data_IF_273056324434
#
_entry.id   IF_273056324434
#
_cell.length_a   1.000
_cell.length_b   1.000
_cell.length_c   1.000
_cell.angle_alpha   90.00
_cell.angle_beta   90.00
_cell.angle_gamma   90.00
#
_symmetry.space_group_name_H-M   'P 1'
#
loop_
_entity.id
_entity.type
_entity.pdbx_description
1 polymer ?
#
# COMPACT_ATOMS: atom_id res chain seq x y z
N UNK A 1 -38.65 -64.50 -29.38
CA UNK A 1 -37.25 -64.29 -28.23
C UNK A 1 -37.21 -62.82 -28.35
N UNK A 2 -37.40 -62.10 -27.27
CA UNK A 2 -37.40 -60.55 -27.02
C UNK A 2 -36.15 -60.49 -26.74
N UNK A 3 -35.20 -59.78 -27.39
CA UNK A 3 -34.00 -58.84 -26.83
C UNK A 3 -33.87 -57.07 -27.09
N UNK A 4 -34.72 -56.78 -25.93
CA UNK A 4 -34.63 -55.06 -26.37
C UNK A 4 -33.65 -54.72 -25.69
N UNK A 5 -32.80 -53.68 -26.37
CA UNK A 5 -31.67 -53.22 -25.80
C UNK A 5 -32.41 -51.88 -24.57
N UNK A 6 -31.66 -51.48 -23.71
CA UNK A 6 -31.81 -50.29 -22.77
C UNK A 6 -31.24 -49.47 -23.29
N UNK A 7 -32.13 -48.48 -23.86
CA UNK A 7 -31.68 -47.23 -23.97
C UNK A 7 -31.08 -46.40 -22.49
N UNK A 8 -29.70 -45.95 -22.33
CA UNK A 8 -29.40 -45.12 -21.63
C UNK A 8 -29.35 -43.90 -21.50
N UNK A 9 -30.09 -42.96 -20.72
CA UNK A 9 -30.20 -41.97 -21.25
C UNK A 9 -28.88 -41.15 -20.08
N UNK A 10 -27.51 -41.01 -20.77
CA UNK A 10 -26.37 -40.07 -20.13
C UNK A 10 -26.52 -39.14 -19.56
N UNK A 11 -27.35 -38.73 -18.62
CA UNK A 11 -27.45 -37.47 -18.07
C UNK A 11 -26.40 -36.62 -17.97
N UNK A 12 -25.88 -35.98 -18.49
CA UNK A 12 -24.52 -34.75 -18.52
C UNK A 12 -25.16 -34.04 -17.67
N UNK A 13 -24.57 -34.10 -16.31
CA UNK A 13 -24.25 -33.20 -15.17
C UNK A 13 -22.91 -32.00 -15.58
N UNK A 14 -23.43 -31.21 -16.00
CA UNK A 14 -23.06 -29.53 -15.87
C UNK A 14 -22.06 -29.43 -14.34
N UNK A 15 -21.28 -30.13 -14.31
CA UNK A 15 -20.52 -29.34 -12.89
C UNK A 15 -19.60 -28.37 -13.01
N UNK A 16 -20.60 -27.07 -12.44
CA UNK A 16 -20.24 -25.81 -12.23
C UNK A 16 -18.82 -26.35 -11.34
N UNK A 17 -17.73 -25.84 -12.48
CA UNK A 17 -16.34 -26.03 -12.25
C UNK A 17 -16.56 -24.47 -11.30
N UNK A 18 -15.88 -24.34 -10.25
CA UNK A 18 -15.93 -23.02 -9.34
C UNK A 18 -14.66 -22.14 -10.20
N UNK A 19 -14.89 -21.71 -10.78
CA UNK A 19 -13.27 -21.30 -11.35
C UNK A 19 -12.95 -20.30 -10.19
N UNK A 20 -11.54 -20.50 -9.49
CA UNK A 20 -10.97 -19.78 -8.80
C UNK A 20 -10.20 -18.76 -9.60
N UNK A 21 -10.97 -17.86 -10.03
CA UNK A 21 -10.48 -16.26 -10.22
C UNK A 21 -8.92 -15.86 -9.38
N UNK A 22 -7.92 -16.42 -10.37
CA UNK A 22 -6.94 -15.98 -9.74
C UNK A 22 -6.55 -14.39 -9.07
N UNK A 23 -6.26 -14.23 -7.70
CA UNK A 23 -6.35 -13.24 -6.65
C UNK A 23 -5.36 -11.91 -7.71
N UNK A 24 -6.61 -11.06 -8.15
CA UNK A 24 -6.03 -9.84 -8.80
C UNK A 24 -4.98 -9.38 -7.59
N UNK A 25 -3.60 -9.39 -7.80
CA UNK A 25 -2.81 -8.39 -6.87
C UNK A 25 -3.59 -7.68 -6.29
N UNK A 26 -3.86 -8.06 -4.77
CA UNK A 26 -4.54 -7.17 -4.12
C UNK A 26 -3.29 -5.89 -3.39
N UNK A 27 -3.98 -4.96 -3.77
CA UNK A 27 -3.15 -3.41 -3.23
C UNK A 27 -2.55 -3.40 -1.84
N UNK A 28 -3.21 -4.21 -0.94
CA UNK A 28 -3.19 -4.15 0.47
C UNK A 28 -2.03 -5.08 0.59
N UNK A 29 -1.97 -6.36 0.42
CA UNK A 29 -0.39 -7.55 0.41
C UNK A 29 0.24 -6.70 -0.01
N UNK A 30 0.30 -6.49 -1.17
CA UNK A 30 1.63 -5.84 -2.13
C UNK A 30 2.13 -4.79 -1.26
N UNK A 31 1.73 -3.28 -0.79
CA UNK A 31 1.89 -2.60 0.07
C UNK A 31 3.05 -2.53 1.11
N UNK A 32 1.65 -3.76 2.14
CA UNK A 32 2.44 -4.55 2.93
C UNK A 32 4.01 -4.98 2.92
N UNK A 33 3.80 -5.84 2.12
CA UNK A 33 5.15 -6.42 1.57
C UNK A 33 6.54 -5.45 0.89
N UNK A 34 6.04 -4.34 0.48
CA UNK A 34 7.24 -3.39 0.20
C UNK A 34 7.39 -2.78 0.83
N UNK A 35 6.66 -1.95 2.39
CA UNK A 35 6.91 -1.33 3.21
C UNK A 35 7.84 -2.60 4.08
N UNK A 36 7.42 -4.13 4.43
CA UNK A 36 8.05 -4.87 5.14
C UNK A 36 9.66 -5.06 4.52
N UNK A 37 9.54 -5.24 3.47
CA UNK A 37 10.96 -5.84 2.59
C UNK A 37 12.14 -3.98 2.91
N UNK A 38 11.56 -3.18 2.96
CA UNK A 38 12.09 -1.49 3.31
C UNK A 38 13.01 -1.97 4.98
N UNK A 39 11.69 -2.03 5.66
CA UNK A 39 11.74 -2.89 7.10
C UNK A 39 13.09 -3.31 7.34
N UNK A 40 12.57 -4.54 6.69
CA UNK A 40 13.78 -5.90 6.91
C UNK A 40 15.33 -5.46 6.81
N UNK A 41 15.73 -4.27 5.66
CA UNK A 41 17.59 -3.51 5.23
C UNK A 41 17.77 -2.73 6.35
N UNK A 42 16.83 -2.75 7.29
CA UNK A 42 17.18 -1.95 8.84
C UNK A 42 16.97 -2.50 10.45
N UNK A 43 16.80 -3.46 9.97
CA UNK A 43 16.41 -4.47 11.38
C UNK A 43 15.08 -4.15 12.53
N UNK A 44 14.25 -3.54 11.37
CA UNK A 44 12.91 -2.51 12.36
C UNK A 44 11.90 -3.88 11.97
N UNK A 45 10.76 -3.92 12.77
CA UNK A 45 9.84 -4.95 13.35
C UNK A 45 8.75 -4.91 12.06
N UNK A 46 8.03 -5.59 11.09
CA UNK A 46 7.31 -5.60 10.33
C UNK A 46 6.42 -5.04 10.44
N UNK A 47 5.49 -4.22 9.88
CA UNK A 47 4.09 -3.66 9.99
C UNK A 47 3.22 -4.47 9.79
N UNK A 48 1.94 -4.47 10.57
CA UNK A 48 1.09 -4.92 10.11
C UNK A 48 -0.38 -4.25 9.58
N UNK A 49 -1.01 -5.46 8.53
CA UNK A 49 -1.97 -4.62 8.29
C UNK A 49 -3.21 -3.86 8.44
N UNK A 50 -3.80 -2.53 8.69
CA UNK A 50 -4.88 -1.84 9.07
C UNK A 50 -5.57 -1.76 8.29
N UNK A 51 -6.95 -2.30 8.19
CA UNK A 51 -8.25 -2.26 7.67
C UNK A 51 -8.89 -0.80 8.05
N UNK A 52 -8.75 -0.76 8.91
CA UNK A 52 -9.46 1.02 9.59
C UNK A 52 -8.33 2.03 8.98
N UNK A 53 -7.35 2.07 8.97
CA UNK A 53 -6.58 3.11 8.40
C UNK A 53 -6.31 3.01 6.68
N UNK A 54 -6.96 1.91 6.25
CA UNK A 54 -7.03 1.77 4.72
C UNK A 54 -7.87 2.18 4.04
N UNK A 55 -9.37 2.06 4.54
CA UNK A 55 -10.26 3.19 4.99
C UNK A 55 -10.44 4.51 4.91
N UNK A 56 -9.21 4.60 5.97
CA UNK A 56 -9.32 6.38 6.06
C UNK A 56 -8.31 6.67 4.87
N UNK A 57 -7.05 6.23 4.46
CA UNK A 57 -6.52 6.40 2.96
C UNK A 57 -7.61 6.58 2.08
N UNK A 58 -8.50 5.86 1.99
CA UNK A 58 -9.24 5.21 0.38
C UNK A 58 -10.24 6.86 0.27
N UNK A 59 -10.42 7.18 1.96
CA UNK A 59 -11.41 8.47 1.70
C UNK A 59 -10.33 9.64 1.38
N UNK A 60 -9.26 9.98 1.94
CA UNK A 60 -8.48 11.12 1.53
C UNK A 60 -7.75 10.90 0.03
N UNK A 61 -7.19 9.51 -0.39
CA UNK A 61 -7.22 9.58 -1.70
C UNK A 61 -7.59 9.98 -2.98
N UNK A 62 -8.88 9.60 -2.60
CA UNK A 62 -9.99 10.03 -3.51
C UNK A 62 -10.53 11.41 -3.49
N UNK A 63 -10.90 12.18 -2.28
CA UNK A 63 -10.49 13.55 -2.07
C UNK A 63 -9.69 14.63 -2.86
N UNK A 64 -8.18 14.04 -2.61
CA UNK A 64 -7.29 14.72 -3.14
C UNK A 64 -7.34 14.73 -4.91
N UNK A 65 -7.61 13.15 -5.00
CA UNK A 65 -7.77 12.91 -6.75
C UNK A 65 -8.79 13.73 -7.67
N UNK A 66 -10.22 14.21 -6.19
CA UNK A 66 -11.01 14.40 -7.09
C UNK A 66 -11.29 16.04 -7.00
N UNK A 67 -10.24 16.71 -6.33
CA UNK A 67 -10.19 18.14 -6.38
C UNK A 67 -8.98 18.79 -6.76
N UNK A 68 -7.73 17.69 -7.60
CA UNK A 68 -6.43 18.59 -7.42
C UNK A 68 -5.75 18.57 -6.61
N UNK A 69 -6.05 18.42 -5.80
CA UNK A 69 -5.12 18.81 -4.34
C UNK A 69 -3.92 18.02 -4.10
N UNK A 70 -2.52 17.54 -3.75
CA UNK A 70 -1.76 17.16 -3.22
C UNK A 70 -1.28 17.81 -1.82
N UNK A 71 -2.04 17.71 -1.02
CA UNK A 71 -1.10 17.85 0.44
C UNK A 71 -1.87 17.07 2.00
N UNK A 72 -1.56 16.85 2.60
CA UNK A 72 -1.57 15.94 4.07
C UNK A 72 -2.76 16.77 4.74
N UNK A 73 -3.43 15.33 4.78
CA UNK A 73 -4.85 15.73 5.95
C UNK A 73 -4.69 16.48 6.87
N UNK A 74 -5.27 17.08 7.20
CA UNK A 74 -5.46 18.41 8.21
C UNK A 74 -5.89 17.39 9.59
N UNK A 75 -5.13 17.96 10.84
CA UNK A 75 -5.93 16.96 11.74
C UNK A 75 -6.05 16.02 12.06
N UNK A 76 -4.81 15.22 11.47
CA UNK A 76 -5.09 13.52 11.95
C UNK A 76 -3.68 13.30 12.47
N UNK A 77 -4.05 12.56 13.81
CA UNK A 77 -3.42 11.89 14.40
C UNK A 77 -1.81 10.70 14.11
N UNK A 78 -2.56 10.12 12.88
CA UNK A 78 -1.47 9.10 12.32
C UNK A 78 0.07 9.63 11.25
N UNK A 79 0.66 9.25 11.32
CA UNK A 79 1.52 8.84 10.36
C UNK A 79 1.48 8.92 8.70
N UNK A 80 1.85 9.74 7.60
CA UNK A 80 0.86 9.77 6.47
C UNK A 80 2.35 10.15 5.32
N UNK A 81 2.19 9.02 4.69
CA UNK A 81 2.91 9.36 3.40
C UNK A 81 2.02 9.77 1.81
N UNK A 82 2.42 10.51 1.54
CA UNK A 82 1.91 10.81 0.14
C UNK A 82 2.61 10.48 -1.31
N UNK A 83 1.97 9.94 -2.29
CA UNK A 83 2.69 9.65 -3.46
C UNK A 83 1.82 10.38 -4.97
N UNK A 84 1.68 11.26 -5.44
CA UNK A 84 1.12 11.35 -6.62
C UNK A 84 2.11 11.70 -7.95
N UNK A 85 1.04 10.73 -9.35
CA UNK A 85 1.66 10.71 -10.82
C UNK A 85 0.76 11.27 -12.05
N UNK A 86 0.63 11.22 -12.90
CA UNK A 86 -0.14 11.41 -13.96
C UNK A 86 0.46 10.42 -14.93
N UNK A 87 -0.41 9.89 -15.75
CA UNK A 87 0.30 8.99 -17.05
C UNK A 87 0.13 7.98 -16.62
N UNK A 88 0.46 6.27 -16.89
CA UNK A 88 0.45 5.03 -16.36
C UNK A 88 0.22 4.93 -15.01
N UNK A 89 -0.88 3.84 -14.49
CA UNK A 89 -0.92 3.08 -13.22
C UNK A 89 0.67 2.73 -12.51
N UNK A 90 0.96 3.31 -11.26
CA UNK A 90 1.71 3.37 -10.71
C UNK A 90 1.87 0.98 -9.78
N UNK A 91 2.54 1.13 -9.62
CA UNK A 91 2.60 -0.48 -8.31
C UNK A 91 2.83 0.05 -7.31
N UNK A 92 2.32 -1.11 -6.30
CA UNK A 92 2.43 -0.78 -4.71
C UNK A 92 4.06 -0.91 -4.57
N UNK A 93 4.75 -1.39 -5.52
CA UNK A 93 6.27 -1.49 -5.13
C UNK A 93 6.96 -0.10 -5.62
N UNK A 94 6.68 0.24 -6.85
CA UNK A 94 6.99 1.51 -7.16
C UNK A 94 7.22 2.48 -6.15
N UNK A 95 6.07 2.88 -5.56
CA UNK A 95 5.36 3.89 -5.19
C UNK A 95 6.09 3.98 -3.44
N UNK A 96 6.04 2.65 -2.96
CA UNK A 96 7.73 2.64 -1.62
C UNK A 96 8.73 2.60 -2.24
N UNK A 97 9.04 1.91 -3.45
CA UNK A 97 10.61 1.84 -3.67
C UNK A 97 10.76 3.70 -4.01
N UNK A 98 9.93 4.75 -4.21
CA UNK A 98 10.14 6.14 -4.58
C UNK A 98 10.49 6.53 -3.25
N UNK A 99 9.60 6.20 -2.14
CA UNK A 99 9.87 7.04 -0.92
C UNK A 99 10.69 6.57 -0.13
N UNK A 100 11.35 4.96 -0.39
CA UNK A 100 12.48 4.43 0.08
C UNK A 100 13.94 4.96 -0.22
N UNK A 101 13.50 5.39 -1.97
CA UNK A 101 15.26 6.15 -2.55
C UNK A 101 15.24 7.15 -1.80
N UNK A 102 14.64 7.91 -1.03
CA UNK A 102 15.14 8.95 -0.04
C UNK A 102 15.88 8.67 1.39
N UNK A 103 16.08 7.00 1.34
CA UNK A 103 17.54 6.58 2.09
C UNK A 103 18.65 7.31 1.83
N UNK A 104 18.87 7.59 0.28
CA UNK A 104 20.36 7.59 0.45
C UNK A 104 20.85 8.96 0.76
N UNK A 105 19.86 9.62 0.99
CA UNK A 105 19.57 11.25 1.31
C UNK A 105 19.77 11.26 2.75
N UNK A 106 19.46 10.71 3.53
CA UNK A 106 19.26 10.32 5.13
C UNK A 106 20.18 9.87 5.71
N UNK A 107 21.15 10.90 6.48
CA UNK A 107 21.95 10.37 7.62
C UNK A 107 21.37 10.05 8.69
N UNK A 108 21.74 8.27 9.08
CA UNK A 108 21.00 8.31 10.47
C UNK A 108 22.19 8.46 11.59
N UNK A 109 23.63 8.79 11.69
CA UNK A 109 24.51 9.37 12.56
C UNK A 109 23.96 10.46 13.02
N UNK A 110 24.11 11.52 12.15
CA UNK A 110 23.53 12.71 12.24
C UNK A 110 21.89 13.20 12.64
N UNK A 111 21.32 12.28 12.26
CA UNK A 111 20.10 12.06 12.58
C UNK A 111 19.48 13.52 11.21
N UNK A 112 19.92 13.83 10.22
CA UNK A 112 19.54 14.88 9.35
C UNK A 112 19.27 14.42 7.84
N UNK A 113 18.77 15.01 7.22
CA UNK A 113 18.32 15.13 5.54
C UNK A 113 19.43 15.48 5.23
N UNK A 114 19.77 15.41 3.74
CA UNK A 114 20.66 16.21 3.12
C UNK A 114 19.90 17.46 2.74
N UNK A 115 20.66 18.78 2.67
CA UNK A 115 20.38 19.97 2.57
C UNK A 115 19.17 20.02 0.99
N UNK A 116 18.03 20.39 1.27
CA UNK A 116 17.30 20.48 -0.16
C UNK A 116 17.07 18.92 -0.69
N UNK A 117 16.55 17.92 0.17
CA UNK A 117 16.49 16.61 -0.24
C UNK A 117 15.08 16.78 0.65
N UNK A 118 14.05 15.22 0.19
CA UNK A 118 13.35 14.42 1.14
C UNK A 118 13.56 13.48 2.02
N UNK A 119 13.37 13.34 3.33
CA UNK A 119 13.55 12.12 3.77
C UNK A 119 12.40 11.76 4.63
N UNK A 120 11.09 12.27 4.54
CA UNK A 120 10.21 12.08 5.36
C UNK A 120 9.44 10.63 5.34
N UNK A 121 9.55 10.55 4.12
CA UNK A 121 8.41 9.64 3.83
C UNK A 121 9.49 8.18 3.88
N UNK A 122 10.91 8.03 3.61
CA UNK A 122 11.50 6.73 4.64
C UNK A 122 11.60 6.57 5.38
N UNK A 123 11.89 7.86 6.82
CA UNK A 123 12.29 7.76 8.01
C UNK A 123 10.30 7.15 8.42
N UNK A 124 9.18 7.53 7.62
CA UNK A 124 8.03 7.02 8.16
C UNK A 124 7.94 5.80 7.66
N UNK A 125 8.79 5.31 6.60
CA UNK A 125 8.26 3.69 6.79
C UNK A 125 9.08 2.45 7.31
N UNK A 126 10.09 3.09 7.90
CA UNK A 126 11.39 2.81 8.60
C UNK A 126 11.34 3.71 10.25
N UNK A 127 10.36 4.28 10.86
CA UNK A 127 10.23 4.14 11.82
C UNK A 127 9.57 2.93 12.80
N UNK A 128 10.38 2.69 14.00
CA UNK A 128 10.39 2.05 14.86
C UNK A 128 9.00 1.32 15.42
N UNK A 129 8.67 2.58 15.84
CA UNK A 129 7.10 2.54 16.54
C UNK A 129 6.30 2.54 16.02
N UNK A 130 5.47 3.11 14.59
CA UNK A 130 4.92 2.18 14.18
C UNK A 130 4.95 0.93 13.47
N UNK A 131 3.64 0.57 14.01
CA UNK A 131 2.99 -1.01 14.18
C UNK A 131 2.03 -1.26 12.94
N UNK A 132 0.99 -0.37 12.53
CA UNK A 132 0.00 -0.82 11.95
C UNK A 132 0.76 0.50 10.49
N UNK A 133 -0.12 -0.30 9.41
CA UNK A 133 -0.20 0.68 8.11
C UNK A 133 -1.27 0.08 7.63
N UNK A 134 -1.67 1.39 6.45
CA UNK A 134 -3.13 1.06 5.89
C UNK A 134 -2.60 2.12 4.47
N UNK A 135 -2.89 1.99 3.56
CA UNK A 135 -2.84 2.76 2.16
C UNK A 135 -3.56 2.38 1.48
N UNK A 136 -4.24 3.32 0.20
CA UNK A 136 -4.97 3.44 -0.64
C UNK A 136 -4.63 4.28 -1.91
N UNK A 137 -5.39 3.88 -2.98
CA UNK A 137 -5.36 5.05 -4.09
C UNK A 137 -6.13 5.58 -4.60
N UNK A 138 -6.10 6.71 -4.97
CA UNK A 138 -7.39 7.73 -5.57
C UNK A 138 -6.86 8.29 -7.06
N UNK A 139 -8.10 7.67 -7.85
CA UNK A 139 -8.19 7.78 -9.19
C UNK A 139 -8.79 9.15 -9.44
N UNK A 140 -8.60 10.11 -11.08
CA UNK A 140 -8.96 10.87 -11.50
C UNK A 140 -8.48 10.64 -13.17
N UNK A 141 -9.30 10.67 -14.25
CA UNK A 141 -8.72 10.52 -15.45
C UNK A 141 -7.27 9.47 -15.03
N UNK A 142 -5.86 10.20 -15.65
CA UNK A 142 -4.93 9.80 -15.48
C UNK A 142 -4.08 9.96 -14.27
N UNK A 143 -4.58 10.58 -13.31
CA UNK A 143 -3.66 11.36 -11.89
C UNK A 143 -4.37 10.49 -11.21
N UNK A 144 -3.32 9.76 -10.28
CA UNK A 144 -2.97 9.13 -9.16
C UNK A 144 -2.68 9.42 -8.00
N UNK A 145 -3.20 9.41 -6.53
CA UNK A 145 -2.84 9.96 -5.69
C UNK A 145 -2.99 8.54 -4.82
N UNK A 146 -1.67 8.40 -4.17
CA UNK A 146 -1.76 7.51 -2.91
C UNK A 146 -1.35 8.09 -2.05
N UNK A 147 -2.10 7.47 -0.25
CA UNK A 147 -1.94 7.49 0.57
C UNK A 147 -1.79 6.33 1.81
N UNK A 148 -1.14 6.30 2.43
CA UNK A 148 -0.73 5.32 3.54
C UNK A 148 -0.61 6.50 4.49
N UNK A 149 -1.21 5.46 5.70
CA UNK A 149 -1.34 6.15 7.60
C UNK A 149 -0.35 5.30 8.23
N UNK A 150 -0.11 5.67 9.02
CA UNK A 150 0.66 4.61 9.87
C UNK A 150 0.25 4.76 11.42
N UNK A 151 0.36 4.23 12.59
CA UNK A 151 -0.07 3.93 13.60
C UNK A 151 0.83 3.48 14.81
N UNK A 152 1.30 3.73 15.64
CA UNK A 152 1.69 5.58 15.95
C UNK A 152 2.06 5.44 14.92
N UNK A 153 2.02 7.22 14.34
CA UNK A 153 2.68 7.87 13.93
C UNK A 153 4.00 7.99 14.60
N UNK A 154 5.22 8.69 12.68
CA UNK A 154 6.19 8.72 13.02
C UNK A 154 6.67 10.20 13.04
N UNK A 155 8.09 10.22 12.61
CA UNK A 155 8.59 11.55 12.48
C UNK A 155 8.59 12.41 13.49
N UNK A 156 8.69 11.89 14.40
CA UNK A 156 8.32 13.27 15.58
C UNK A 156 10.28 14.06 15.91
N UNK A 157 10.05 15.17 15.80
CA UNK A 157 11.15 16.26 15.61
C UNK A 157 12.00 15.67 16.66
N UNK A 158 13.05 15.36 16.45
CA UNK A 158 14.58 15.22 16.96
C UNK A 158 15.06 13.62 17.12
N UNK A 159 13.97 12.90 16.98
CA UNK A 159 13.55 11.39 16.78
C UNK A 159 14.42 10.77 15.84
N UNK A 160 14.87 9.68 16.06
CA UNK A 160 15.75 8.78 14.94
C UNK A 160 14.90 7.85 14.94
N UNK A 161 14.16 7.32 13.42
CA UNK A 161 13.79 6.11 13.21
C UNK A 161 13.79 5.22 13.70
N UNK A 162 14.88 4.56 14.25
CA UNK A 162 15.13 3.07 14.86
C UNK A 162 17.00 3.18 15.11
#
# INVERSE_FOLDING_TARGET
>A
MFHGLPLFLLLITLAVVPTLSAPTDSLAPLMLAAHNTVRSKVGVAPLEWSPQLEALARQWSKSLAANGQFRHRPGTSYGENLFEMTGDQATPQFVVGNWASEAKDYNLESNTCRRGAQCGHYTQIVWRDSKQVGCAVGRRGQREVWVCYYDPPGNWEGEKPY
#
